data_IF_724821317299
#
_entry.id   IF_724821317299
#
_cell.length_a   1.000
_cell.length_b   1.000
_cell.length_c   1.000
_cell.angle_alpha   90.00
_cell.angle_beta   90.00
_cell.angle_gamma   90.00
#
_symmetry.space_group_name_H-M   'P 1'
#
loop_
_entity.id
_entity.type
_entity.pdbx_description
1 polymer ?
#
# COMPACT_ATOMS: atom_id res chain seq x y z
N UNK A 1 5.48 21.70 28.40
CA UNK A 1 5.85 22.24 27.63
C UNK A 1 7.02 23.18 28.41
N UNK A 2 7.90 23.39 27.42
CA UNK A 2 8.81 23.81 28.26
C UNK A 2 8.48 25.63 28.19
N UNK A 3 8.84 25.97 29.64
CA UNK A 3 8.87 27.74 30.04
C UNK A 3 10.06 28.36 29.62
N UNK A 4 9.74 28.51 28.34
CA UNK A 4 10.80 29.77 27.71
C UNK A 4 11.32 30.86 28.43
N UNK A 5 12.19 31.16 29.06
CA UNK A 5 13.04 31.86 29.52
C UNK A 5 12.80 33.25 29.46
N UNK A 6 11.83 33.43 30.80
CA UNK A 6 11.69 34.91 31.17
C UNK A 6 13.03 35.73 31.55
N UNK A 7 13.42 36.66 31.54
CA UNK A 7 14.92 37.31 31.55
C UNK A 7 15.33 37.19 33.30
N UNK A 8 14.63 36.96 33.62
CA UNK A 8 15.09 36.34 34.76
C UNK A 8 15.50 35.16 35.03
N UNK A 9 16.00 34.53 34.29
CA UNK A 9 16.87 33.27 34.00
C UNK A 9 18.32 33.55 34.36
N UNK A 10 19.33 32.65 35.02
CA UNK A 10 20.33 33.27 35.58
C UNK A 10 21.35 33.32 34.39
N UNK A 11 21.46 32.73 33.26
CA UNK A 11 21.83 32.48 31.72
C UNK A 11 21.93 34.01 31.13
N UNK A 12 21.54 35.22 31.37
CA UNK A 12 21.51 36.08 30.70
C UNK A 12 22.43 37.37 30.88
N UNK A 13 24.12 37.07 30.65
CA UNK A 13 24.68 37.90 30.99
C UNK A 13 24.46 39.30 31.48
N UNK A 14 25.11 39.93 32.23
CA UNK A 14 24.84 41.38 32.35
C UNK A 14 25.10 42.29 31.60
N UNK A 15 26.22 41.83 30.72
CA UNK A 15 26.95 42.65 29.55
C UNK A 15 25.79 42.78 28.58
N UNK A 16 25.02 41.94 28.15
CA UNK A 16 23.84 41.17 27.63
C UNK A 16 22.67 41.79 27.43
N UNK A 17 22.16 42.62 28.58
CA UNK A 17 20.86 42.30 28.97
C UNK A 17 19.99 43.48 28.44
N UNK A 18 19.82 43.67 27.13
CA UNK A 18 18.88 44.54 26.49
C UNK A 18 17.55 43.46 26.28
N UNK A 19 16.50 43.97 26.76
CA UNK A 19 14.88 43.36 26.07
C UNK A 19 14.64 43.69 25.13
N UNK A 20 14.07 42.67 24.79
CA UNK A 20 13.12 42.86 23.56
C UNK A 20 11.92 41.65 23.30
N UNK A 21 10.85 42.32 22.37
CA UNK A 21 9.73 41.56 22.47
C UNK A 21 9.77 40.47 20.96
N UNK A 22 10.01 38.69 21.16
CA UNK A 22 9.70 38.10 20.23
C UNK A 22 8.68 38.15 19.30
N UNK A 23 8.64 38.40 18.32
CA UNK A 23 7.40 38.18 17.08
C UNK A 23 7.15 36.88 17.36
N UNK A 24 8.14 35.29 17.58
CA UNK A 24 7.61 34.19 17.36
C UNK A 24 6.63 33.50 18.64
N UNK A 25 6.79 34.48 19.31
CA UNK A 25 6.34 34.01 20.80
C UNK A 25 5.64 35.11 21.58
N UNK A 26 5.56 35.88 21.46
CA UNK A 26 4.97 37.30 21.80
C UNK A 26 5.76 37.97 23.31
N UNK A 27 6.69 37.33 23.60
CA UNK A 27 7.13 37.23 25.13
C UNK A 27 8.66 38.38 25.43
N UNK A 28 8.58 39.13 26.11
CA UNK A 28 9.80 40.17 26.27
C UNK A 28 11.08 38.80 26.80
N UNK A 29 12.06 38.82 25.77
CA UNK A 29 13.53 37.89 25.85
C UNK A 29 14.46 39.27 26.46
N UNK A 30 15.53 38.76 26.96
CA UNK A 30 17.12 38.92 26.40
C UNK A 30 17.62 38.75 24.98
N UNK A 31 18.71 39.98 24.77
CA UNK A 31 19.20 39.39 23.06
C UNK A 31 20.02 38.30 23.01
N UNK A 32 20.64 37.45 24.15
CA UNK A 32 20.80 36.11 23.97
C UNK A 32 19.68 34.93 23.52
N UNK A 33 19.08 35.36 24.29
CA UNK A 33 17.76 34.11 24.35
C UNK A 33 16.91 34.40 23.13
N UNK A 34 16.72 35.74 22.10
CA UNK A 34 16.72 35.85 21.13
C UNK A 34 17.23 35.06 20.01
N UNK A 35 18.66 35.52 19.77
CA UNK A 35 19.44 34.98 18.89
C UNK A 35 19.13 33.32 19.01
N UNK A 36 19.35 32.77 20.17
CA UNK A 36 19.11 31.46 20.11
C UNK A 36 17.32 30.90 19.79
N UNK A 37 16.80 31.48 20.19
CA UNK A 37 15.16 31.86 19.42
C UNK A 37 15.33 31.04 17.87
N UNK A 38 15.67 32.44 17.49
CA UNK A 38 16.24 32.34 15.70
C UNK A 38 16.73 31.08 15.24
N UNK A 39 17.54 30.88 16.24
CA UNK A 39 18.72 29.66 15.38
C UNK A 39 17.33 28.39 16.01
N UNK A 40 17.36 27.71 16.91
CA UNK A 40 16.12 26.93 17.42
C UNK A 40 14.90 27.02 15.97
N UNK A 41 14.58 28.34 15.66
CA UNK A 41 13.16 28.34 14.58
C UNK A 41 13.59 27.89 13.30
N UNK A 42 15.11 28.72 12.91
CA UNK A 42 15.42 27.77 11.54
C UNK A 42 16.05 26.83 11.66
N UNK A 43 16.48 25.77 12.67
CA UNK A 43 16.55 24.28 12.61
C UNK A 43 15.46 23.54 12.71
N UNK A 44 14.55 24.23 13.47
CA UNK A 44 13.27 23.20 13.21
C UNK A 44 12.64 23.94 11.92
N UNK A 45 12.66 24.79 11.12
CA UNK A 45 12.25 24.86 9.99
C UNK A 45 12.76 24.04 8.54
N UNK A 46 14.28 23.41 8.76
CA UNK A 46 15.05 22.89 7.90
C UNK A 46 14.69 21.45 8.78
N UNK A 47 14.62 21.18 10.26
CA UNK A 47 13.63 19.57 10.12
C UNK A 47 12.47 18.67 9.48
N UNK A 48 11.24 20.37 9.35
CA UNK A 48 10.25 20.29 8.64
C UNK A 48 10.72 19.83 7.19
N UNK A 49 11.63 20.77 6.52
CA UNK A 49 11.57 20.83 5.39
C UNK A 49 12.35 19.01 4.78
N UNK A 50 13.71 18.78 5.58
CA UNK A 50 13.40 17.53 5.32
C UNK A 50 12.55 16.50 5.47
N UNK A 51 11.71 16.38 6.70
CA UNK A 51 10.52 15.37 6.92
C UNK A 51 9.46 15.45 5.86
N UNK A 52 9.27 16.51 4.98
CA UNK A 52 8.83 16.91 3.86
C UNK A 52 8.94 16.26 2.52
N UNK A 53 10.32 16.20 2.57
CA UNK A 53 11.08 15.42 1.62
C UNK A 53 11.09 13.92 1.61
N UNK A 54 11.40 13.74 2.87
CA UNK A 54 10.90 11.81 3.23
C UNK A 54 9.90 11.74 3.38
N UNK A 55 8.80 12.68 3.39
CA UNK A 55 7.44 11.82 3.38
C UNK A 55 7.05 11.90 1.90
N UNK A 56 7.22 13.23 1.16
CA UNK A 56 7.64 13.29 -0.14
C UNK A 56 7.91 11.46 -1.03
N UNK A 57 9.43 11.43 -0.53
CA UNK A 57 10.11 9.73 -1.44
C UNK A 57 9.29 8.99 -0.89
N UNK A 58 9.06 8.77 0.12
CA UNK A 58 7.83 7.40 0.51
C UNK A 58 6.54 7.55 -0.15
N UNK A 59 5.61 8.82 -0.02
CA UNK A 59 4.40 8.54 -1.07
C UNK A 59 4.83 7.94 -2.41
N UNK A 60 6.13 8.65 -3.06
CA UNK A 60 6.04 8.28 -4.83
C UNK A 60 6.52 6.84 -4.49
N UNK A 61 7.33 6.36 -3.70
CA UNK A 61 7.90 4.85 -4.06
C UNK A 61 6.84 3.69 -3.43
N UNK A 62 5.41 4.07 -2.85
CA UNK A 62 4.61 3.79 -2.32
C UNK A 62 3.14 3.71 -3.74
N UNK A 63 3.14 4.67 -4.32
CA UNK A 63 2.39 4.44 -5.58
C UNK A 63 3.06 3.68 -6.73
N UNK A 64 4.42 3.62 -6.51
CA UNK A 64 5.15 2.54 -7.57
C UNK A 64 5.14 1.38 -7.15
N UNK A 65 4.87 1.03 -6.30
CA UNK A 65 4.83 -0.51 -5.57
C UNK A 65 3.19 -0.77 -5.79
N UNK A 66 2.30 0.33 -5.35
CA UNK A 66 1.08 -0.62 -5.54
C UNK A 66 0.71 -0.75 -7.09
N UNK A 67 1.39 0.35 -8.16
CA UNK A 67 0.80 0.72 -9.89
C UNK A 67 1.86 -1.01 -9.86
N UNK A 68 2.58 -1.68 -9.01
CA UNK A 68 3.07 -2.46 -9.94
C UNK A 68 2.16 -3.97 -9.27
N UNK A 69 1.78 -3.87 -8.39
CA UNK A 69 0.91 -4.77 -7.70
C UNK A 69 -0.30 -5.00 -8.32
N UNK A 70 -0.79 -3.73 -8.69
CA UNK A 70 -2.01 -4.05 -9.45
C UNK A 70 -1.61 -4.43 -11.08
N UNK A 71 -0.39 -4.16 -11.55
CA UNK A 71 -0.28 -4.90 -12.89
C UNK A 71 -0.06 -6.20 -12.69
N UNK A 72 0.42 -6.90 -12.05
CA UNK A 72 0.29 -8.28 -11.57
C UNK A 72 -0.81 -8.84 -11.07
N UNK A 73 -1.80 -8.02 -9.97
CA UNK A 73 -3.12 -8.87 -10.10
C UNK A 73 -3.94 -8.99 -11.53
N UNK A 74 -3.77 -7.90 -12.38
CA UNK A 74 -4.19 -7.52 -13.39
C UNK A 74 -3.57 -8.90 -14.50
N UNK A 75 -2.74 -9.48 -14.48
CA UNK A 75 -2.00 -10.27 -15.18
C UNK A 75 -2.28 -12.20 -14.47
N UNK A 76 -2.83 -11.89 -13.23
CA UNK A 76 -3.10 -13.42 -12.39
C UNK A 76 -4.61 -13.36 -12.86
N UNK A 77 -4.94 -12.25 -12.90
CA UNK A 77 -7.04 -12.54 -13.13
C UNK A 77 -6.62 -13.03 -14.50
N UNK A 78 -5.97 -12.65 -15.43
CA UNK A 78 -5.88 -13.20 -17.21
C UNK A 78 -5.02 -14.53 -17.58
N UNK A 79 -4.43 -15.31 -16.38
CA UNK A 79 -3.94 -16.12 -16.41
C UNK A 79 -5.18 -17.46 -15.79
N UNK A 80 -5.74 -17.02 -14.69
CA UNK A 80 -6.86 -17.77 -14.27
C UNK A 80 -8.05 -18.02 -15.20
N UNK A 81 -8.47 -16.98 -15.43
CA UNK A 81 -9.27 -17.05 -16.96
C UNK A 81 -9.12 -17.85 -17.88
N UNK A 82 -7.48 -18.22 -18.27
CA UNK A 82 -6.97 -18.80 -19.06
C UNK A 82 -7.27 -20.20 -18.59
N UNK A 83 -6.78 -20.30 -17.78
CA UNK A 83 -6.98 -21.85 -17.30
C UNK A 83 -8.15 -22.38 -16.53
N UNK A 84 -9.62 -21.50 -16.34
CA UNK A 84 -10.76 -21.60 -16.55
C UNK A 84 -10.97 -22.28 -18.12
N UNK A 85 -11.11 -21.66 -18.72
CA UNK A 85 -11.36 -22.21 -20.43
C UNK A 85 -10.53 -23.52 -20.99
N UNK A 86 -9.40 -23.69 -20.27
CA UNK A 86 -8.55 -24.97 -20.54
C UNK A 86 -9.69 -25.85 -20.03
N UNK A 87 -9.80 -25.81 -18.53
CA UNK A 87 -11.01 -27.00 -18.06
C UNK A 87 -12.29 -26.84 -18.17
N UNK A 88 -12.59 -26.35 -19.11
CA UNK A 88 -13.99 -26.23 -19.27
C UNK A 88 -14.03 -27.18 -21.11
N UNK A 89 -12.86 -27.10 -21.14
CA UNK A 89 -12.61 -28.07 -22.32
C UNK A 89 -12.38 -30.06 -21.68
N UNK A 90 -11.97 -30.37 -21.22
CA UNK A 90 -11.57 -31.57 -20.62
C UNK A 90 -13.29 -32.22 -19.94
N UNK A 91 -14.35 -31.28 -19.74
CA UNK A 91 -15.33 -31.30 -19.61
C UNK A 91 -16.40 -31.12 -20.16
N UNK A 92 -16.71 -30.84 -21.27
CA UNK A 92 -17.34 -31.10 -22.56
C UNK A 92 -16.48 -32.14 -23.32
N UNK A 93 -15.42 -32.77 -23.26
CA UNK A 93 -15.19 -34.14 -23.73
C UNK A 93 -15.43 -35.18 -22.65
N UNK A 94 -15.62 -34.86 -21.51
CA UNK A 94 -15.54 -35.75 -20.78
C UNK A 94 -17.30 -36.44 -21.19
N UNK A 95 -18.29 -35.24 -20.87
CA UNK A 95 -19.62 -35.12 -21.21
C UNK A 95 -19.95 -36.12 -22.69
N UNK A 96 -19.06 -36.02 -23.98
CA UNK A 96 -19.28 -36.43 -25.20
C UNK A 96 -19.23 -37.83 -24.91
N UNK A 97 -17.59 -38.33 -24.38
CA UNK A 97 -17.19 -39.51 -24.00
C UNK A 97 -18.44 -40.26 -23.13
N UNK A 98 -19.03 -39.94 -22.18
CA UNK A 98 -20.07 -40.80 -21.48
C UNK A 98 -20.88 -40.95 -22.31
N UNK A 99 -21.60 -39.64 -22.88
CA UNK A 99 -22.83 -39.93 -24.10
C UNK A 99 -22.41 -41.19 -24.85
N UNK A 100 -20.92 -40.91 -25.53
CA UNK A 100 -20.47 -42.43 -26.50
C UNK A 100 -21.05 -43.90 -25.71
N UNK A 101 -19.95 -43.74 -24.63
CA UNK A 101 -20.40 -44.66 -23.97
C UNK A 101 -21.82 -45.17 -23.40
N UNK A 102 -22.77 -44.84 -23.40
CA UNK A 102 -23.81 -44.68 -22.66
C UNK A 102 -24.65 -44.94 -24.47
N UNK A 103 -24.64 -45.27 -24.85
CA UNK A 103 -25.09 -45.31 -26.68
C UNK A 103 -24.37 -46.87 -27.03
N UNK A 104 -23.22 -47.08 -26.62
CA UNK A 104 -22.12 -48.44 -26.85
C UNK A 104 -23.06 -49.21 -25.90
N UNK A 105 -23.23 -49.13 -24.74
CA UNK A 105 -23.98 -49.99 -23.79
C UNK A 105 -25.40 -50.48 -23.96
N UNK A 106 -26.25 -49.47 -24.60
CA UNK A 106 -27.49 -49.42 -24.94
C UNK A 106 -27.68 -50.25 -26.41
N UNK A 107 -26.79 -50.00 -27.25
CA UNK A 107 -26.52 -51.05 -28.67
C UNK A 107 -25.97 -52.31 -27.68
N UNK A 108 -25.18 -52.56 -27.21
CA UNK A 108 -24.54 -54.22 -27.05
C UNK A 108 -26.14 -54.77 -26.03
N UNK A 109 -26.65 -53.72 -25.09
CA UNK A 109 -27.83 -54.31 -24.49
C UNK A 109 -28.65 -54.78 -25.70
N UNK A 110 -29.07 -53.95 -26.65
CA UNK A 110 -30.59 -54.72 -27.75
C UNK A 110 -29.50 -55.90 -28.13
N UNK A 111 -28.61 -55.82 -28.59
CA UNK A 111 -27.86 -56.90 -29.48
C UNK A 111 -28.47 -58.07 -28.65
N UNK A 112 -28.01 -58.05 -27.50
CA UNK A 112 -27.63 -59.34 -26.04
C UNK A 112 -29.28 -59.77 -25.73
N UNK A 113 -30.16 -58.86 -26.03
CA UNK A 113 -31.81 -59.13 -26.03
C UNK A 113 -32.41 -59.80 -26.95
N UNK A 114 -31.75 -59.13 -28.06
CA UNK A 114 -32.43 -59.75 -29.57
C UNK A 114 -31.65 -61.31 -29.94
N UNK A 115 -30.72 -61.89 -29.42
CA UNK A 115 -30.14 -62.95 -29.51
C UNK A 115 -30.95 -64.45 -28.34
N UNK A 116 -30.97 -63.32 -26.82
CA UNK A 116 -32.26 -64.06 -26.70
C UNK A 116 -33.52 -64.56 -26.67
N UNK A 117 -33.88 -63.80 -27.56
CA UNK A 117 -35.37 -64.14 -28.30
C UNK A 117 -35.56 -65.40 -29.64
N UNK A 118 -34.10 -65.67 -29.67
CA UNK A 118 -34.04 -66.23 -31.28
C UNK A 118 -33.50 -68.12 -30.86
N UNK A 119 -33.44 -68.12 -29.86
CA UNK A 119 -33.06 -69.36 -28.65
C UNK A 119 -34.46 -70.62 -28.41
#
# INVERSE_FOLDING_TARGET
MPEIGSCTDITCDDEIKALYECHCCLRLVCLHHLIQHVEITKQNKQRLDNLRNELNTVITTFKEIVEEKLLIIARDQNLIEQAKKLLDIPNSSIDELQNIFEKINQTITLNLSGKKLMR
#
